data_IF_158230271268
#
_entry.id   IF_158230271268
#
_cell.length_a   1.000
_cell.length_b   1.000
_cell.length_c   1.000
_cell.angle_alpha   90.00
_cell.angle_beta   90.00
_cell.angle_gamma   90.00
#
_symmetry.space_group_name_H-M   'P 1'
#
loop_
_entity.id
_entity.type
_entity.pdbx_description
1 polymer ?
#
# COMPACT_ATOMS: atom_id res chain seq x y z
N UNK A 1 -17.09 -10.37 14.77
CA UNK A 1 -17.74 -11.51 15.36
C UNK A 1 -17.83 -12.88 14.91
N UNK A 2 -18.35 -12.57 13.71
CA UNK A 2 -18.14 -13.98 13.02
C UNK A 2 -16.91 -14.26 11.98
N UNK A 3 -15.69 -13.51 12.14
CA UNK A 3 -14.78 -13.60 11.58
C UNK A 3 -13.77 -14.61 12.69
N UNK A 4 -13.87 -14.12 14.00
CA UNK A 4 -13.19 -14.69 15.35
C UNK A 4 -14.06 -16.12 15.32
N UNK A 5 -15.00 -16.30 15.03
CA UNK A 5 -15.79 -17.63 15.19
C UNK A 5 -15.85 -18.53 13.82
N UNK A 6 -15.88 -18.60 12.82
CA UNK A 6 -16.12 -19.17 11.62
C UNK A 6 -14.45 -19.00 10.68
N UNK A 7 -13.60 -18.70 10.90
CA UNK A 7 -12.19 -18.30 10.16
C UNK A 7 -11.48 -19.56 10.41
N UNK A 8 -10.97 -20.56 10.63
CA UNK A 8 -10.00 -21.37 11.25
C UNK A 8 -8.65 -20.53 11.08
N UNK A 9 -7.57 -20.68 12.47
CA UNK A 9 -6.56 -20.28 12.81
C UNK A 9 -6.78 -18.64 12.69
N UNK A 10 -7.66 -17.73 12.96
CA UNK A 10 -7.58 -16.56 13.34
C UNK A 10 -8.14 -16.10 14.68
N UNK A 11 -7.08 -15.16 15.62
CA UNK A 11 -7.39 -15.03 16.65
C UNK A 11 -7.67 -13.66 17.09
N UNK A 12 -8.57 -13.06 17.06
CA UNK A 12 -8.86 -11.59 17.23
C UNK A 12 -9.18 -11.22 18.96
N UNK A 13 -8.58 -10.35 19.52
CA UNK A 13 -8.26 -9.85 20.67
C UNK A 13 -9.76 -9.24 21.09
N UNK A 14 -10.39 -9.65 22.13
CA UNK A 14 -11.30 -8.87 22.45
C UNK A 14 -11.55 -7.37 22.98
N UNK A 15 -10.45 -7.04 23.60
CA UNK A 15 -9.90 -5.58 23.30
C UNK A 15 -10.20 -5.06 21.77
N UNK A 16 -10.00 -5.66 20.84
CA UNK A 16 -10.00 -5.30 19.40
C UNK A 16 -11.84 -5.37 19.07
N UNK A 17 -12.63 -6.27 19.26
CA UNK A 17 -13.55 -6.33 19.10
C UNK A 17 -14.50 -5.37 19.98
N UNK A 18 -14.54 -4.67 20.99
CA UNK A 18 -14.86 -3.95 21.90
C UNK A 18 -14.69 -2.93 21.04
N UNK A 19 -13.77 -2.19 20.94
CA UNK A 19 -13.35 -1.14 20.64
C UNK A 19 -14.12 -0.74 19.25
N UNK A 20 -14.09 -1.85 18.80
CA UNK A 20 -14.77 -1.82 17.20
C UNK A 20 -16.54 -1.61 17.39
N UNK A 21 -16.60 -2.67 18.11
CA UNK A 21 -18.54 -2.67 18.60
C UNK A 21 -19.01 -1.26 19.34
N UNK A 22 -18.21 -0.27 19.81
CA UNK A 22 -18.26 0.94 20.71
C UNK A 22 -18.06 2.39 19.86
N UNK A 23 -17.41 1.88 17.98
CA UNK A 23 -17.58 3.23 17.58
C UNK A 23 -18.92 3.69 16.71
N UNK A 24 -18.75 4.27 16.95
CA UNK A 24 -20.13 5.24 16.06
C UNK A 24 -20.05 5.05 14.56
N UNK A 25 -18.70 4.94 14.29
CA UNK A 25 -18.40 4.94 12.86
C UNK A 25 -17.34 3.64 12.41
N UNK A 26 -18.17 2.25 12.86
CA UNK A 26 -17.38 1.03 12.71
C UNK A 26 -16.40 0.71 11.49
N UNK A 27 -16.02 1.48 9.90
CA UNK A 27 -15.67 1.18 8.98
C UNK A 27 -14.16 2.23 9.36
N UNK A 28 -14.74 3.42 9.88
CA UNK A 28 -13.66 4.32 9.95
C UNK A 28 -12.64 3.99 11.18
N UNK A 29 -13.07 3.34 11.73
CA UNK A 29 -12.55 2.91 13.20
C UNK A 29 -11.77 1.47 12.55
N UNK A 30 -12.35 0.54 11.73
CA UNK A 30 -11.37 -0.47 11.61
C UNK A 30 -10.28 -0.24 10.96
N UNK A 31 -10.75 0.90 10.02
CA UNK A 31 -9.20 1.64 9.01
C UNK A 31 -8.32 2.41 9.97
N UNK A 32 -8.92 2.46 10.82
CA UNK A 32 -7.42 3.32 12.16
C UNK A 32 -6.78 2.33 12.94
N UNK A 33 -7.92 1.08 13.01
CA UNK A 33 -6.98 -0.34 13.65
C UNK A 33 -6.08 -0.43 12.68
N UNK A 34 -6.64 -0.72 11.54
CA UNK A 34 -5.74 -1.37 10.11
C UNK A 34 -3.98 -0.38 10.25
N UNK A 35 -4.51 0.83 10.40
CA UNK A 35 -3.09 2.00 10.21
C UNK A 35 -2.07 1.92 11.42
N UNK A 36 -2.87 1.58 12.76
CA UNK A 36 -2.06 1.12 13.88
C UNK A 36 -1.36 -0.07 13.85
N UNK A 37 -1.89 -1.12 13.54
CA UNK A 37 -1.12 -2.39 13.27
C UNK A 37 -0.04 -2.65 12.14
N UNK A 38 -0.61 -1.52 11.11
CA UNK A 38 0.92 -1.22 9.86
C UNK A 38 1.85 -0.85 10.66
N UNK A 39 1.72 0.28 11.80
CA UNK A 39 2.96 1.03 12.17
C UNK A 39 3.49 0.07 13.38
N UNK A 40 2.77 -0.26 14.26
CA UNK A 40 3.20 -1.37 14.69
C UNK A 40 4.10 -2.89 14.04
N UNK A 41 3.42 -3.48 13.28
CA UNK A 41 4.08 -4.26 12.64
C UNK A 41 5.65 -3.77 11.87
N UNK A 42 5.74 -2.53 11.67
CA UNK A 42 6.88 -1.70 11.21
C UNK A 42 7.95 -1.80 12.02
N UNK A 43 7.60 -1.85 13.42
CA UNK A 43 8.72 -2.12 14.30
C UNK A 43 8.97 -3.11 14.63
N UNK A 44 8.81 -4.23 13.71
CA UNK A 44 9.25 -5.84 14.17
C UNK A 44 9.90 -5.80 13.19
N UNK A 45 12.03 -6.64 13.63
CA UNK A 45 12.89 -6.74 12.91
C UNK A 45 12.58 -8.12 11.89
N UNK A 46 13.06 -7.79 10.76
CA UNK A 46 12.21 -8.77 10.08
C UNK A 46 11.12 -8.61 8.87
N UNK A 47 10.22 -7.51 9.82
CA UNK A 47 9.42 -7.54 8.45
C UNK A 47 9.44 -6.37 7.30
N UNK A 48 9.68 -7.10 6.21
CA UNK A 48 9.64 -6.68 4.70
C UNK A 48 8.58 -6.06 4.16
N UNK A 49 6.84 -6.02 4.50
CA UNK A 49 6.28 -4.99 4.48
C UNK A 49 4.50 -5.47 5.13
N UNK A 50 3.81 -5.55 4.09
CA UNK A 50 2.50 -5.84 4.52
C UNK A 50 1.67 -5.85 2.99
N UNK A 51 0.82 -7.40 3.21
CA UNK A 51 -0.18 -7.57 2.13
C UNK A 51 -1.90 -7.17 2.87
N UNK A 52 -2.54 -6.23 1.84
CA UNK A 52 -3.97 -5.19 2.65
C UNK A 52 -4.31 -5.96 1.65
N UNK A 53 -4.90 -6.68 2.37
CA UNK A 53 -6.77 -7.47 1.49
C UNK A 53 -7.87 -6.86 1.80
N UNK A 54 -8.64 -5.50 1.30
CA UNK A 54 -9.43 -4.82 1.30
C UNK A 54 -10.59 -5.35 0.06
N UNK A 55 -11.38 -6.24 0.55
CA UNK A 55 -12.69 -6.83 -0.12
C UNK A 55 -13.97 -5.66 -0.07
N UNK A 56 -14.27 -5.49 -1.60
CA UNK A 56 -15.04 -4.04 -1.54
C UNK A 56 -14.88 -2.96 -1.05
N UNK A 57 -13.45 -2.74 -0.36
CA UNK A 57 -13.13 -1.60 0.40
C UNK A 57 -11.93 -1.03 -0.34
N UNK A 58 -11.72 -1.29 -1.52
CA UNK A 58 -10.57 -0.88 -2.38
C UNK A 58 -10.30 0.42 -2.53
N UNK A 59 -11.25 1.80 -2.37
CA UNK A 59 -11.28 2.87 -2.22
C UNK A 59 -10.64 3.36 -1.07
N UNK A 60 -11.04 2.67 0.21
CA UNK A 60 -9.79 3.13 1.40
C UNK A 60 -8.08 2.37 1.49
N UNK A 61 -8.04 1.72 0.76
CA UNK A 61 -6.49 1.29 0.89
C UNK A 61 -5.57 2.39 0.30
N UNK A 62 -5.79 3.38 -0.40
CA UNK A 62 -5.17 4.43 -0.65
C UNK A 62 -4.97 5.21 0.67
N UNK A 63 -5.78 5.70 1.32
CA UNK A 63 -6.13 6.31 2.56
C UNK A 63 -5.20 5.31 3.92
N UNK A 64 -4.78 4.66 3.90
CA UNK A 64 -4.76 2.99 4.90
C UNK A 64 -2.77 3.19 4.63
N UNK A 65 -2.75 3.48 3.38
CA UNK A 65 -0.82 2.81 3.07
C UNK A 65 -0.44 4.52 2.90
N UNK A 66 -1.39 5.38 2.59
CA UNK A 66 -0.44 7.00 3.19
C UNK A 66 -0.80 7.41 4.50
N UNK A 67 -1.94 7.13 5.27
CA UNK A 67 -1.63 7.50 6.94
C UNK A 67 -1.16 6.77 7.87
N UNK A 68 -0.42 5.18 7.54
CA UNK A 68 0.33 4.59 8.00
C UNK A 68 1.65 4.44 7.88
N UNK A 69 2.20 5.41 6.71
CA UNK A 69 3.00 5.93 6.77
C UNK A 69 4.49 4.75 5.95
N UNK A 70 3.15 3.47 5.89
CA UNK A 70 4.67 2.98 5.69
C UNK A 70 5.22 2.82 4.14
N UNK A 71 4.99 3.57 3.58
CA UNK A 71 6.07 3.88 2.30
C UNK A 71 6.86 4.43 2.99
N UNK A 72 7.57 5.34 3.81
CA UNK A 72 8.68 5.85 4.18
C UNK A 72 9.32 6.54 2.80
N UNK A 73 8.48 7.69 2.70
CA UNK A 73 8.91 8.51 0.96
C UNK A 73 8.81 7.32 -0.48
N UNK A 74 9.24 6.50 -0.48
CA UNK A 74 8.88 5.28 -1.38
C UNK A 74 7.14 5.74 -2.18
N UNK A 75 7.55 5.46 -3.37
CA UNK A 75 6.53 6.19 -4.53
C UNK A 75 5.80 4.62 -4.53
N UNK A 76 4.49 4.41 -4.87
CA UNK A 76 3.70 3.39 -5.15
C UNK A 76 4.22 2.93 -6.12
N UNK A 77 3.90 1.69 -7.09
CA UNK A 77 3.74 1.58 -8.06
C UNK A 77 2.56 1.69 -9.23
N UNK A 78 3.31 2.49 -10.19
CA UNK A 78 2.00 2.22 -11.67
C UNK A 78 3.04 1.74 -12.81
N UNK A 79 1.96 1.70 -13.72
CA UNK A 79 2.50 0.79 -15.17
C UNK A 79 3.75 2.11 -15.48
N UNK A 80 4.13 3.21 -15.64
CA UNK A 80 4.41 3.83 -16.20
C UNK A 80 5.75 3.97 -15.18
N UNK A 81 6.33 3.76 -14.33
CA UNK A 81 7.04 4.22 -12.98
C UNK A 81 8.58 4.22 -13.48
N UNK A 82 8.90 2.80 -14.02
CA UNK A 82 10.17 2.41 -14.12
C UNK A 82 10.51 2.94 -15.90
N UNK A 83 9.68 3.87 -16.71
CA UNK A 83 9.79 4.08 -17.59
C UNK A 83 10.76 5.37 -17.47
N UNK A 84 10.61 6.09 -16.67
CA UNK A 84 11.87 7.22 -16.46
C UNK A 84 13.15 7.18 -15.81
N UNK A 85 13.23 5.65 -15.15
CA UNK A 85 14.21 4.95 -14.33
C UNK A 85 15.17 4.50 -15.50
N UNK A 86 14.91 4.38 -15.95
CA UNK A 86 16.07 3.83 -17.68
C UNK A 86 16.85 5.14 -17.92
N UNK A 87 15.96 6.18 -18.48
CA UNK A 87 16.41 7.45 -18.82
C UNK A 87 17.82 7.98 -18.21
N UNK A 88 17.64 7.85 -16.74
CA UNK A 88 18.83 8.36 -15.96
C UNK A 88 19.95 7.36 -15.72
N UNK A 89 19.81 5.96 -16.72
CA UNK A 89 20.90 5.53 -16.35
C UNK A 89 21.25 5.21 -17.33
N UNK A 90 21.38 6.02 -18.31
CA UNK A 90 22.23 5.59 -19.48
C UNK A 90 23.02 7.47 -19.86
N UNK A 91 24.05 7.28 -19.57
CA UNK A 91 24.55 9.00 -20.29
C UNK A 91 25.09 9.02 -21.74
N UNK A 92 25.06 7.73 -22.36
CA UNK A 92 25.50 7.58 -23.50
C UNK A 92 24.37 7.51 -24.64
N UNK A 93 23.23 8.20 -24.60
CA UNK A 93 22.34 8.64 -25.43
C UNK A 93 22.10 9.68 -26.10
N UNK A 94 23.54 10.50 -26.40
CA UNK A 94 22.99 11.65 -27.50
C UNK A 94 22.92 11.29 -28.89
N UNK A 95 21.37 12.08 -29.15
CA UNK A 95 21.37 11.70 -30.51
C UNK A 95 22.31 12.42 -32.06
N UNK A 96 22.83 11.35 -32.58
CA UNK A 96 23.66 11.91 -33.46
C UNK A 96 22.97 12.35 -34.28
N UNK A 97 23.07 13.30 -34.68
CA UNK A 97 22.31 14.47 -35.27
C UNK A 97 23.44 14.03 -36.75
N UNK A 98 22.76 13.67 -38.19
CA UNK A 98 22.61 13.59 -39.08
C UNK A 98 21.12 13.02 -39.58
N UNK A 99 20.64 14.01 -40.73
CA UNK A 99 19.52 14.23 -41.54
C UNK A 99 19.40 13.16 -42.67
N UNK A 100 19.08 13.22 -43.98
CA UNK A 100 17.25 13.54 -44.17
C UNK A 100 16.37 12.81 -44.82
N UNK A 101 15.09 13.26 -44.73
CA UNK A 101 13.87 13.15 -45.76
C UNK A 101 13.98 11.75 -46.35
N UNK A 102 13.16 11.29 -46.91
CA UNK A 102 11.41 11.43 -47.17
C UNK A 102 10.39 10.76 -47.72
N UNK A 103 9.15 11.04 -47.37
CA UNK A 103 7.70 10.78 -48.08
C UNK A 103 7.60 9.49 -48.59
N UNK A 104 6.59 8.61 -48.15
CA UNK A 104 5.34 8.12 -48.98
C UNK A 104 4.21 7.93 -47.48
#
# INVERSE_FOLDING_TARGET
EWIRTHVPGIHIPDAIITRLRGAQKQKAEGQQICIELIQQLREIEGVAGVHVMAYRQEEAVAEIIDRSGVLAGRVPWYPSRDSNRNASRNPKSEPSLSEPRAIA
#
